data_IF_232044213826
#
_entry.id   IF_232044213826
#
_cell.length_a   1.000
_cell.length_b   1.000
_cell.length_c   1.000
_cell.angle_alpha   90.00
_cell.angle_beta   90.00
_cell.angle_gamma   90.00
#
_symmetry.space_group_name_H-M   'P 1'
#
loop_
_entity.id
_entity.type
_entity.pdbx_description
1 polymer ?
#
# COMPACT_ATOMS: atom_id res chain seq x y z
N UNK A 1 1.81 4.54 -15.63
CA UNK A 1 3.21 3.75 -15.60
C UNK A 1 2.75 2.11 -15.72
N UNK A 2 1.64 1.54 -15.84
CA UNK A 2 1.84 0.09 -16.63
C UNK A 2 1.76 -0.05 -17.74
N UNK A 3 1.73 0.49 -18.62
CA UNK A 3 2.23 0.91 -20.19
C UNK A 3 3.51 1.34 -20.23
N UNK A 4 3.40 2.15 -19.46
CA UNK A 4 5.20 2.71 -20.31
C UNK A 4 6.31 1.88 -18.87
N UNK A 5 5.85 0.60 -18.20
CA UNK A 5 6.86 0.17 -17.22
C UNK A 5 8.17 -0.79 -18.20
N UNK A 6 8.14 -0.99 -19.58
CA UNK A 6 8.99 -1.53 -20.33
C UNK A 6 10.01 -0.03 -20.36
N UNK A 7 9.51 1.07 -20.80
CA UNK A 7 10.26 2.26 -20.79
C UNK A 7 10.59 2.59 -19.66
N UNK A 8 10.17 2.50 -18.68
CA UNK A 8 10.78 2.96 -17.09
C UNK A 8 12.54 1.93 -16.54
N UNK A 9 12.16 0.25 -16.71
CA UNK A 9 12.79 -0.51 -16.31
C UNK A 9 14.16 -0.20 -17.62
N UNK A 10 13.73 -0.12 -19.17
CA UNK A 10 15.14 0.55 -19.44
C UNK A 10 16.64 1.31 -19.37
N UNK A 11 15.97 2.39 -17.94
CA UNK A 11 16.77 2.84 -17.28
C UNK A 11 17.38 2.40 -16.40
N UNK A 12 17.27 1.27 -16.10
CA UNK A 12 17.53 0.39 -15.04
C UNK A 12 18.59 -1.08 -15.76
N UNK A 13 17.83 -1.20 -16.25
CA UNK A 13 18.48 -2.28 -17.11
C UNK A 13 18.96 -2.02 -18.93
N UNK A 14 19.83 -1.26 -18.60
CA UNK A 14 20.85 -0.89 -20.01
C UNK A 14 22.14 -1.61 -20.24
N UNK A 15 22.24 -2.42 -19.46
CA UNK A 15 23.69 -2.77 -19.04
C UNK A 15 23.56 -4.04 -19.57
N UNK A 16 24.51 -5.03 -20.47
CA UNK A 16 24.03 -6.76 -20.86
C UNK A 16 24.42 -7.78 -19.35
N UNK A 17 25.19 -6.80 -18.54
CA UNK A 17 24.46 -7.90 -17.20
C UNK A 17 23.37 -7.51 -16.25
N UNK A 18 22.89 -6.33 -16.53
CA UNK A 18 21.10 -6.73 -16.09
C UNK A 18 20.03 -6.67 -16.84
N UNK A 19 20.49 -7.23 -18.06
CA UNK A 19 19.51 -7.66 -19.31
C UNK A 19 18.36 -8.61 -19.22
N UNK A 20 19.02 -9.84 -18.32
CA UNK A 20 18.25 -10.73 -17.73
C UNK A 20 17.28 -10.31 -16.59
N UNK A 21 17.29 -8.98 -15.88
CA UNK A 21 16.52 -8.62 -14.90
C UNK A 21 15.20 -7.71 -15.07
N UNK A 22 15.18 -7.56 -16.33
CA UNK A 22 14.19 -6.69 -16.98
C UNK A 22 12.74 -7.10 -17.13
N UNK A 23 12.62 -8.48 -17.20
CA UNK A 23 11.55 -9.09 -17.22
C UNK A 23 10.85 -9.20 -15.66
N UNK A 24 11.78 -9.40 -14.79
CA UNK A 24 11.07 -9.52 -13.43
C UNK A 24 11.27 -7.94 -12.66
N UNK A 25 11.24 -6.81 -13.44
CA UNK A 25 11.54 -5.37 -13.12
C UNK A 25 10.22 -5.46 -13.57
N UNK A 26 10.11 -5.56 -15.05
CA UNK A 26 8.88 -4.90 -15.53
C UNK A 26 7.37 -5.57 -14.72
N UNK A 27 7.39 -7.07 -14.56
CA UNK A 27 5.95 -7.29 -14.04
C UNK A 27 6.17 -6.63 -12.33
N UNK A 28 7.47 -6.53 -11.78
CA UNK A 28 7.06 -5.50 -10.52
C UNK A 28 6.80 -4.07 -10.31
N UNK A 29 6.98 -3.82 -11.72
CA UNK A 29 6.55 -2.05 -11.50
C UNK A 29 5.34 -2.66 -11.98
N UNK A 30 4.88 -3.30 -12.49
CA UNK A 30 3.27 -2.98 -12.69
C UNK A 30 1.97 -3.99 -11.82
N UNK A 31 2.86 -4.86 -10.96
CA UNK A 31 2.32 -4.99 -9.47
C UNK A 31 2.02 -3.49 -8.47
N UNK A 32 3.47 -3.12 -8.49
CA UNK A 32 3.71 -1.56 -7.83
C UNK A 32 2.56 -0.85 -8.48
N UNK A 33 2.15 -0.60 -9.29
CA UNK A 33 1.02 0.32 -9.58
C UNK A 33 -0.44 0.07 -8.95
N UNK A 34 -0.56 -1.39 -8.60
CA UNK A 34 -1.96 -2.11 -8.17
C UNK A 34 -1.86 -1.38 -6.72
N UNK A 35 -0.80 -1.39 -5.66
CA UNK A 35 -0.57 -0.81 -4.60
C UNK A 35 -0.87 0.71 -4.24
N UNK A 36 -0.34 1.22 -5.27
CA UNK A 36 -0.38 2.86 -5.41
C UNK A 36 -1.57 3.76 -4.99
N UNK A 37 -3.11 2.96 -5.60
CA UNK A 37 -3.80 3.76 -5.30
C UNK A 37 -3.89 3.38 -3.23
N UNK A 38 -4.13 2.31 -2.96
CA UNK A 38 -4.43 1.95 -1.79
C UNK A 38 -3.03 2.12 -0.33
N UNK A 39 -1.77 2.67 -0.89
CA UNK A 39 -0.85 3.46 -0.64
C UNK A 39 -1.64 5.37 0.07
N UNK A 40 -2.11 5.83 -1.43
CA UNK A 40 -2.61 7.08 -1.18
C UNK A 40 -3.87 6.97 -0.06
N UNK A 41 -4.75 6.18 -0.34
CA UNK A 41 -6.04 5.29 0.75
C UNK A 41 -5.63 5.26 1.85
N UNK A 42 -4.58 4.84 2.27
CA UNK A 42 -4.19 4.32 3.44
C UNK A 42 -3.80 6.07 4.40
N UNK A 43 -2.79 6.66 3.45
CA UNK A 43 -1.96 7.99 3.55
C UNK A 43 -2.97 8.90 4.57
N UNK A 44 -3.65 9.18 3.56
CA UNK A 44 -5.21 9.82 3.57
C UNK A 44 -6.08 9.59 5.13
N UNK A 45 -6.62 8.58 5.67
CA UNK A 45 -6.53 7.62 6.97
C UNK A 45 -5.52 8.36 7.79
N UNK A 46 -4.91 8.10 7.80
CA UNK A 46 -3.66 8.06 8.92
C UNK A 46 -3.34 10.02 8.98
N UNK A 47 -3.57 10.82 8.49
CA UNK A 47 -3.26 11.97 8.11
C UNK A 47 -4.60 12.33 8.66
N UNK A 48 -6.02 12.37 8.40
CA UNK A 48 -7.19 12.41 9.07
C UNK A 48 -7.03 12.07 10.69
N UNK A 49 -6.57 11.11 10.83
CA UNK A 49 -6.72 10.38 12.53
C UNK A 49 -5.91 11.73 13.11
N UNK A 50 -4.70 12.37 12.41
CA UNK A 50 -3.59 12.97 12.84
C UNK A 50 -4.42 14.18 13.03
N UNK A 51 -4.95 15.00 12.18
CA UNK A 51 -5.67 16.03 12.21
C UNK A 51 -6.86 16.02 13.38
N UNK A 52 -7.57 15.10 14.01
CA UNK A 52 -8.59 15.00 15.11
C UNK A 52 -7.65 14.99 16.31
N UNK A 53 -6.47 14.98 16.13
CA UNK A 53 -5.72 14.50 17.34
C UNK A 53 -5.45 13.07 17.74
N UNK A 54 -5.88 12.16 16.78
CA UNK A 54 -5.75 10.99 17.59
C UNK A 54 -4.29 10.23 16.71
N UNK A 55 -3.64 10.81 16.95
CA UNK A 55 -2.34 10.23 16.64
C UNK A 55 -1.58 8.57 16.87
N UNK A 56 -1.83 8.34 18.13
CA UNK A 56 -2.11 7.06 18.68
C UNK A 56 -2.88 5.89 17.04
N UNK A 57 -4.02 6.09 16.97
CA UNK A 57 -4.81 5.50 16.04
C UNK A 57 -3.98 5.20 14.89
N UNK A 58 -3.26 7.24 14.55
CA UNK A 58 -2.36 6.44 13.11
C UNK A 58 -1.09 6.25 13.16
N UNK A 59 -0.77 6.00 14.45
CA UNK A 59 0.75 5.32 14.62
C UNK A 59 0.14 3.41 14.50
N UNK A 60 -0.79 2.99 14.88
CA UNK A 60 -0.87 2.02 15.19
C UNK A 60 -1.83 1.31 13.56
N UNK A 61 -2.29 1.95 13.12
CA UNK A 61 -2.84 1.68 11.62
C UNK A 61 -1.37 1.56 10.86
N UNK A 62 -0.34 2.55 10.84
CA UNK A 62 0.90 2.75 10.10
C UNK A 62 1.89 1.23 10.32
N UNK A 63 1.66 0.97 11.91
CA UNK A 63 2.49 -0.37 12.61
C UNK A 63 1.65 -1.77 12.02
N UNK A 64 0.42 -1.92 12.34
CA UNK A 64 0.20 -2.52 11.43
C UNK A 64 0.22 -3.04 10.26
N UNK A 65 0.10 -1.98 9.16
CA UNK A 65 0.72 -2.59 7.93
C UNK A 65 2.22 -2.90 7.46
N UNK A 66 2.84 -2.28 8.16
CA UNK A 66 4.57 -2.57 8.13
C UNK A 66 4.43 -3.70 8.63
N UNK A 67 4.38 -3.90 10.06
CA UNK A 67 5.03 -4.80 10.64
C UNK A 67 4.30 -6.24 9.91
N UNK A 68 2.87 -6.22 10.15
CA UNK A 68 1.95 -7.01 9.31
C UNK A 68 2.58 -7.75 7.78
N UNK A 69 3.33 -6.12 7.22
CA UNK A 69 3.72 -7.25 5.41
C UNK A 69 5.05 -8.15 5.85
N UNK A 70 5.83 -8.03 6.70
CA UNK A 70 6.73 -8.52 6.85
C UNK A 70 6.39 -10.00 6.58
N UNK A 71 5.72 -10.25 7.80
CA UNK A 71 5.01 -12.07 7.68
C UNK A 71 4.29 -13.01 6.56
N UNK A 72 3.03 -11.53 6.46
CA UNK A 72 2.60 -12.03 5.35
C UNK A 72 3.07 -12.50 3.58
N UNK A 73 4.44 -11.44 3.39
CA UNK A 73 5.29 -11.92 2.51
C UNK A 73 6.04 -13.23 2.73
N UNK A 74 6.17 -13.47 4.07
CA UNK A 74 7.11 -14.52 4.01
C UNK A 74 6.19 -15.97 4.40
N UNK A 75 4.88 -16.03 4.26
CA UNK A 75 4.20 -17.14 4.52
C UNK A 75 4.06 -17.00 2.76
N UNK A 76 3.51 -16.23 2.04
CA UNK A 76 3.36 -16.24 0.61
C UNK A 76 4.37 -16.68 -0.18
N UNK A 77 5.65 -15.72 0.27
CA UNK A 77 6.59 -16.77 -0.45
C UNK A 77 6.92 -18.42 -0.39
N UNK A 78 6.72 -18.52 0.97
CA UNK A 78 6.75 -20.30 1.45
C UNK A 78 5.92 -21.13 0.80
N UNK A 79 4.41 -20.31 0.60
CA UNK A 79 3.66 -21.35 0.28
C UNK A 79 3.48 -21.63 -1.34
N UNK A 80 3.28 -20.72 -1.84
CA UNK A 80 3.61 -20.60 -3.53
C UNK A 80 5.22 -20.77 -4.09
N UNK A 81 6.67 -20.21 -3.55
CA UNK A 81 7.71 -20.21 -4.23
C UNK A 81 8.08 -19.66 -5.16
N UNK A 82 7.09 -18.66 -5.47
CA UNK A 82 7.50 -17.87 -6.64
C UNK A 82 7.91 -16.34 -6.06
N UNK A 83 8.81 -15.30 -6.67
CA UNK A 83 8.86 -14.15 -6.97
C UNK A 83 7.69 -13.02 -6.77
N UNK A 84 6.71 -13.70 -7.98
CA UNK A 84 5.04 -13.23 -7.77
C UNK A 84 4.84 -12.94 -6.81
N UNK A 85 4.55 -14.18 -5.74
CA UNK A 85 3.73 -14.47 -4.68
C UNK A 85 4.43 -13.19 -3.63
N UNK A 86 5.05 -12.61 -3.90
CA UNK A 86 6.20 -11.51 -2.78
C UNK A 86 5.36 -10.33 -3.05
N UNK A 87 5.12 -10.21 -4.01
CA UNK A 87 4.26 -9.15 -4.72
C UNK A 87 2.70 -8.62 -5.03
N UNK A 88 2.14 -9.98 -4.62
CA UNK A 88 0.74 -9.87 -4.53
C UNK A 88 0.68 -10.45 -2.99
N UNK A 89 1.71 -10.78 -2.30
CA UNK A 89 1.85 -10.70 -0.69
C UNK A 89 1.43 -9.06 -0.12
N UNK A 90 2.71 -7.99 -0.65
CA UNK A 90 2.38 -6.81 -0.58
C UNK A 90 1.16 -5.70 -0.88
N UNK A 91 0.83 -6.07 -1.80
CA UNK A 91 -0.40 -5.65 -2.61
C UNK A 91 -1.54 -6.00 -1.47
N UNK A 92 -1.60 -7.34 -1.60
CA UNK A 92 -3.02 -7.92 -0.52
C UNK A 92 -2.72 -7.33 0.69
N UNK A 93 -1.88 -6.80 1.51
CA UNK A 93 -1.36 -6.48 2.54
C UNK A 93 -1.65 -5.01 3.05
N UNK A 94 -0.95 -4.31 1.92
CA UNK A 94 -1.63 -2.73 1.49
C UNK A 94 -3.04 -3.10 1.36
N UNK A 95 -3.61 -3.61 0.77
CA UNK A 95 -4.85 -3.25 0.22
C UNK A 95 -5.80 -3.31 1.61
N UNK A 96 -5.69 -4.24 2.39
CA UNK A 96 -6.07 -4.88 3.44
C UNK A 96 -6.24 -4.09 4.70
N UNK A 97 -4.80 -3.28 4.93
CA UNK A 97 -4.00 -2.36 5.79
C UNK A 97 -4.50 -0.98 5.61
N UNK A 98 -5.00 -0.47 4.00
CA UNK A 98 -5.72 0.69 3.66
C UNK A 98 -6.76 0.37 3.76
N UNK A 99 -7.28 -0.16 3.46
CA UNK A 99 -9.36 -0.32 3.57
C UNK A 99 -9.53 0.29 4.95
N UNK A 100 -9.23 -1.24 6.03
CA UNK A 100 -9.77 -0.90 7.46
C UNK A 100 -9.60 0.70 7.97
N UNK A 101 -8.38 1.05 8.12
CA UNK A 101 -7.93 2.76 8.47
C UNK A 101 -8.68 3.55 7.90
N UNK A 102 -9.33 3.15 6.61
CA UNK A 102 -9.45 4.24 5.88
C UNK A 102 -11.44 4.23 6.17
N UNK A 103 -11.69 3.14 6.06
CA UNK A 103 -12.92 3.10 6.55
C UNK A 103 -13.35 3.56 7.78
N UNK A 104 -12.36 3.52 8.49
CA UNK A 104 -12.72 4.00 9.92
C UNK A 104 -12.91 5.58 10.12
N UNK A 105 -11.46 6.17 9.21
CA UNK A 105 -11.40 7.90 9.28
C UNK A 105 -12.62 8.42 8.54
N UNK A 106 -13.59 7.77 7.58
CA UNK A 106 -14.51 8.33 7.32
C UNK A 106 -15.32 7.97 8.28
N UNK A 107 -15.95 6.91 8.95
CA UNK A 107 -16.62 7.13 10.12
C UNK A 107 -16.70 8.12 11.25
N UNK A 108 -14.96 8.12 11.59
CA UNK A 108 -14.51 9.35 12.63
C UNK A 108 -15.23 10.65 11.94
N UNK A 109 -15.00 10.79 10.51
CA UNK A 109 -15.51 12.19 10.12
C UNK A 109 -16.52 12.87 9.97
N UNK A 110 -17.85 11.64 9.68
CA UNK A 110 -19.38 11.92 9.52
C UNK A 110 -19.34 11.98 11.08
N UNK A 111 -18.81 11.39 11.58
CA UNK A 111 -19.45 11.56 13.67
C UNK A 111 -19.04 13.02 14.26
N UNK A 112 -18.09 13.44 13.34
CA UNK A 112 -17.39 15.19 13.56
C UNK A 112 -18.15 15.88 13.10
N UNK A 113 -18.67 16.06 11.80
CA UNK A 113 -19.62 16.71 10.86
C UNK A 113 -20.99 16.85 11.47
N UNK A 114 -21.38 15.71 12.09
CA UNK A 114 -22.90 15.50 12.70
C UNK A 114 -22.85 16.35 13.89
N UNK A 115 -21.79 16.34 15.01
CA UNK A 115 -21.22 16.82 16.10
C UNK A 115 -21.52 18.45 16.13
N UNK A 116 -20.86 18.85 14.78
CA UNK A 116 -21.32 20.22 14.51
C UNK A 116 -22.66 20.50 14.28
N UNK A 117 -23.05 20.21 12.98
CA UNK A 117 -24.45 20.09 13.01
C UNK A 117 -25.25 20.52 13.99
N UNK A 118 -25.12 19.45 15.13
CA UNK A 118 -25.93 19.81 16.12
C UNK A 118 -25.84 20.45 17.33
N UNK A 119 -25.12 21.39 17.50
CA UNK A 119 -24.31 22.50 18.13
C UNK A 119 -24.47 24.14 17.51
N UNK A 120 -25.44 23.85 16.42
CA UNK A 120 -25.79 25.21 15.49
C UNK A 120 -27.11 25.31 15.55
#
# INVERSE_FOLDING_TARGET
MFIFAEYVTLIFTYDSSTAYLRNDMVLCLRYMCLFLPFVAWGGMATTLFQAVGRGFNSFLSTTFRNVLQLPVCYVLIIAVGTMESVWWGITSMEAIGAILPGLWSLILLGSITKGMRSGA
#
